data_IF_364406663474
#
_entry.id   IF_364406663474
#
_cell.length_a   1.000
_cell.length_b   1.000
_cell.length_c   1.000
_cell.angle_alpha   90.00
_cell.angle_beta   90.00
_cell.angle_gamma   90.00
#
_symmetry.space_group_name_H-M   'P 1'
#
loop_
_entity.id
_entity.type
_entity.pdbx_description
1 polymer ?
#
# COMPACT_ATOMS: atom_id res chain seq x y z
N UNK A 1 -1.86 36.22 15.81
CA UNK A 1 -2.74 35.72 14.40
C UNK A 1 -1.58 34.59 14.09
N UNK A 2 -1.95 33.14 14.58
CA UNK A 2 -1.47 32.09 14.13
C UNK A 2 -1.87 30.72 13.48
N UNK A 3 -3.54 31.51 12.84
CA UNK A 3 -4.15 29.97 12.45
C UNK A 3 -3.52 29.54 11.06
N UNK A 4 -2.55 30.66 10.07
CA UNK A 4 -1.81 29.60 8.87
C UNK A 4 -0.83 28.73 9.13
N UNK A 5 -0.32 28.51 10.61
CA UNK A 5 0.72 27.28 10.23
C UNK A 5 -0.26 26.13 10.75
N UNK A 6 -1.20 25.89 11.35
CA UNK A 6 -2.15 24.90 11.79
C UNK A 6 -2.78 24.61 10.59
N UNK A 7 -3.51 25.36 9.55
CA UNK A 7 -3.72 25.13 8.69
C UNK A 7 -2.97 24.47 7.38
N UNK A 8 -1.45 24.52 7.61
CA UNK A 8 -0.51 24.29 6.83
C UNK A 8 -0.11 23.06 7.12
N UNK A 9 -0.12 23.02 8.72
CA UNK A 9 0.66 21.49 8.81
C UNK A 9 -0.80 20.52 9.03
N UNK A 10 -2.20 20.67 8.60
CA UNK A 10 -3.16 19.91 8.80
C UNK A 10 -3.32 19.62 7.49
N UNK A 11 -2.72 20.29 5.82
CA UNK A 11 -3.01 20.26 4.76
C UNK A 11 -2.06 19.12 4.83
N UNK A 12 -1.15 19.38 5.13
CA UNK A 12 0.59 18.19 4.69
C UNK A 12 0.46 17.05 5.66
N UNK A 13 -0.51 17.25 6.54
CA UNK A 13 -0.87 15.68 7.28
C UNK A 13 -1.52 14.66 6.69
N UNK A 14 -3.30 15.38 5.96
CA UNK A 14 -4.34 14.96 5.26
C UNK A 14 -3.34 14.71 3.87
N UNK A 15 -2.51 15.65 3.31
CA UNK A 15 -1.85 15.64 1.87
C UNK A 15 -0.82 14.13 1.70
N UNK A 16 -0.33 14.02 3.08
CA UNK A 16 0.69 12.45 3.27
C UNK A 16 -0.03 11.61 3.65
N UNK A 17 -1.45 11.45 4.37
CA UNK A 17 -1.72 10.30 4.21
C UNK A 17 -2.91 9.94 3.16
N UNK A 18 -3.06 11.40 2.18
CA UNK A 18 -3.74 10.51 1.27
C UNK A 18 -2.93 9.92 0.33
N UNK A 19 -1.71 10.63 0.10
CA UNK A 19 -0.24 10.21 -0.81
C UNK A 19 -0.11 8.42 -0.43
N UNK A 20 -0.08 8.36 0.87
CA UNK A 20 -0.06 7.04 1.39
C UNK A 20 -1.11 6.23 0.86
N UNK A 21 -2.22 6.41 0.79
CA UNK A 21 -3.22 5.40 0.33
C UNK A 21 -3.59 5.28 -1.49
N UNK A 22 -2.72 6.22 -2.19
CA UNK A 22 -2.72 6.06 -3.54
C UNK A 22 -1.52 6.36 -4.91
N UNK A 23 -0.49 5.30 -4.00
CA UNK A 23 0.63 5.06 -4.76
C UNK A 23 1.49 4.59 -3.85
N UNK A 24 1.33 2.99 -3.74
CA UNK A 24 2.32 2.24 -3.56
C UNK A 24 2.33 1.38 -5.11
N UNK A 25 3.45 1.75 -5.51
CA UNK A 25 4.07 0.99 -6.70
C UNK A 25 5.24 -0.15 -6.31
N UNK A 26 5.62 0.12 -4.92
CA UNK A 26 6.69 -0.86 -4.46
C UNK A 26 5.99 -1.74 -3.33
N UNK A 27 6.66 -3.11 -3.58
CA UNK A 27 6.62 -4.06 -2.50
C UNK A 27 6.88 -3.33 -1.15
N UNK A 28 7.98 -2.37 -0.59
CA UNK A 28 8.55 -2.00 0.30
C UNK A 28 7.05 -1.35 1.24
N UNK A 29 6.81 -0.38 0.17
CA UNK A 29 5.34 0.73 1.03
C UNK A 29 4.11 -0.31 1.45
N UNK A 30 3.79 -1.21 0.61
CA UNK A 30 3.21 -2.00 1.01
C UNK A 30 3.20 -3.18 2.22
N UNK A 31 4.51 -3.01 2.76
CA UNK A 31 4.96 -4.03 3.64
C UNK A 31 4.88 -2.63 4.81
N UNK A 32 5.23 -1.64 4.66
CA UNK A 32 5.21 -0.40 5.95
C UNK A 32 3.73 -0.18 5.90
N UNK A 33 2.58 -0.17 5.07
CA UNK A 33 1.37 -0.59 5.61
C UNK A 33 0.66 -1.18 6.35
N UNK A 34 1.34 -2.80 5.55
CA UNK A 34 1.19 -3.49 6.59
C UNK A 34 1.48 -3.62 8.19
N UNK A 35 2.86 -3.23 8.31
CA UNK A 35 3.31 -2.80 9.68
C UNK A 35 2.59 -1.63 10.58
N UNK A 36 2.11 -0.89 9.66
CA UNK A 36 1.54 0.55 10.21
C UNK A 36 -0.09 -0.45 10.57
N UNK A 37 -0.74 -1.24 10.14
CA UNK A 37 -1.82 -1.56 10.47
C UNK A 37 -1.55 -2.78 11.66
N UNK A 38 -0.34 -3.67 11.30
CA UNK A 38 -0.57 -4.24 12.67
C UNK A 38 -0.15 -3.48 14.25
N UNK A 39 1.14 -2.36 13.86
CA UNK A 39 1.11 -1.73 15.04
C UNK A 39 -0.93 -0.80 15.34
N UNK A 40 -1.54 -0.55 14.77
CA UNK A 40 -2.47 -0.02 15.11
C UNK A 40 -3.48 -1.07 15.80
N UNK A 41 -3.02 -2.48 15.53
CA UNK A 41 -3.91 -3.66 16.20
C UNK A 41 -3.23 -4.21 17.43
N UNK A 42 -2.38 -3.10 18.13
CA UNK A 42 -1.09 -3.91 19.29
C UNK A 42 -0.32 -4.96 18.81
N UNK A 43 -0.01 -5.25 17.92
CA UNK A 43 1.23 -6.11 17.32
C UNK A 43 2.44 -5.76 17.01
N UNK A 44 3.52 -5.99 17.59
CA UNK A 44 5.25 -5.36 17.59
C UNK A 44 5.55 -6.34 15.72
N UNK A 45 6.26 -5.78 15.11
CA UNK A 45 6.96 -6.27 13.89
C UNK A 45 7.60 -7.93 14.36
N UNK A 46 7.83 -8.21 15.34
CA UNK A 46 8.60 -9.29 15.79
C UNK A 46 7.28 -10.31 15.84
N UNK A 47 6.13 -9.95 16.54
CA UNK A 47 4.78 -10.79 16.76
C UNK A 47 3.88 -11.32 15.42
N UNK A 48 4.06 -10.40 14.91
CA UNK A 48 3.84 -10.16 13.16
C UNK A 48 4.72 -10.81 12.11
N UNK A 49 6.04 -11.42 12.46
CA UNK A 49 6.79 -12.05 12.01
C UNK A 49 6.52 -13.58 11.89
N UNK A 50 6.49 -13.18 13.44
CA UNK A 50 6.71 -14.91 14.33
C UNK A 50 5.24 -15.67 13.37
N UNK A 51 3.65 -14.63 13.84
CA UNK A 51 2.52 -15.32 13.34
C UNK A 51 2.37 -15.65 11.88
N UNK A 52 3.21 -14.71 11.30
CA UNK A 52 3.53 -15.07 9.56
C UNK A 52 4.68 -16.49 9.50
N UNK A 53 4.83 -16.88 10.45
CA UNK A 53 5.84 -18.17 10.56
C UNK A 53 6.98 -18.05 9.46
N UNK A 54 7.47 -16.62 9.91
CA UNK A 54 9.27 -15.48 9.54
C UNK A 54 10.11 -15.08 10.61
N UNK A 55 11.24 -15.43 10.49
CA UNK A 55 11.55 -14.38 11.44
C UNK A 55 11.78 -12.75 11.08
N UNK A 56 12.27 -11.97 12.39
CA UNK A 56 12.12 -10.95 12.76
C UNK A 56 13.17 -9.92 11.47
N UNK A 57 14.25 -10.61 11.60
CA UNK A 57 15.27 -10.31 10.57
C UNK A 57 15.24 -10.89 9.23
N UNK A 58 14.08 -11.90 9.11
CA UNK A 58 13.68 -11.76 7.63
C UNK A 58 12.83 -11.00 6.88
N UNK A 59 11.95 -11.00 7.91
CA UNK A 59 11.15 -9.57 7.63
C UNK A 59 12.02 -8.45 7.25
N UNK A 60 12.64 -7.90 8.32
CA UNK A 60 13.44 -6.71 7.94
C UNK A 60 14.41 -6.41 6.91
N UNK A 61 14.95 -7.70 6.44
CA UNK A 61 15.73 -7.95 5.37
C UNK A 61 14.64 -7.74 3.64
N UNK A 62 13.73 -8.29 4.03
CA UNK A 62 12.63 -8.68 3.34
C UNK A 62 11.82 -7.00 2.33
N UNK A 63 11.79 -6.31 3.57
CA UNK A 63 11.57 -4.67 3.64
C UNK A 63 12.65 -4.17 2.96
N UNK A 64 14.10 -4.28 3.12
CA UNK A 64 15.22 -3.94 2.48
C UNK A 64 15.53 -4.05 1.19
N UNK A 65 15.39 -5.22 0.79
CA UNK A 65 15.10 -6.13 -0.33
C UNK A 65 14.25 -5.55 -0.81
N UNK A 66 12.84 -5.37 -0.57
CA UNK A 66 11.71 -4.81 -1.68
C UNK A 66 10.96 -6.17 -2.40
N UNK A 67 11.95 -7.55 -1.88
CA UNK A 67 11.32 -8.12 -2.57
C UNK A 67 10.38 -9.61 -1.10
N UNK A 68 9.43 -9.93 -1.25
CA UNK A 68 8.94 -11.16 -0.31
C UNK A 68 8.26 -12.09 -1.57
N UNK A 69 8.29 -13.45 -1.01
CA UNK A 69 7.96 -14.50 -1.43
C UNK A 69 6.12 -14.20 -0.89
N UNK A 70 5.17 -14.81 -2.45
CA UNK A 70 4.02 -14.27 -2.30
C UNK A 70 3.14 -14.94 -0.67
N UNK A 71 3.43 -16.33 -0.80
CA UNK A 71 3.14 -17.01 0.26
C UNK A 71 3.46 -16.70 1.70
N UNK A 72 4.54 -15.96 1.73
CA UNK A 72 4.64 -15.26 3.25
C UNK A 72 3.75 -13.55 2.84
N UNK A 73 3.61 -12.73 2.06
CA UNK A 73 3.05 -11.83 1.86
C UNK A 73 1.50 -12.47 2.22
N UNK A 74 1.04 -13.63 2.26
CA UNK A 74 -0.53 -13.69 2.50
C UNK A 74 0.05 -14.40 3.87
N UNK A 75 0.58 -14.93 4.22
CA UNK A 75 0.93 -15.35 6.06
C UNK A 75 0.50 -14.15 6.59
N UNK A 76 1.51 -12.75 6.23
CA UNK A 76 1.19 -11.48 6.82
C UNK A 76 0.35 -11.22 7.04
N UNK A 77 -0.61 -10.66 5.64
CA UNK A 77 -2.07 -10.81 5.45
C UNK A 77 -3.26 -11.43 6.66
N UNK A 78 -3.22 -12.65 6.67
CA UNK A 78 -3.60 -13.44 7.40
C UNK A 78 -3.56 -13.56 9.06
N UNK A 79 -2.63 -13.16 9.24
CA UNK A 79 -1.76 -12.94 10.65
C UNK A 79 -2.67 -11.65 11.08
N UNK A 80 -2.92 -10.58 10.12
CA UNK A 80 -3.57 -9.86 10.02
C UNK A 80 -5.44 -9.28 10.07
N UNK A 81 -5.76 -11.05 9.64
CA UNK A 81 -7.23 -11.10 9.26
C UNK A 81 -7.30 -10.24 7.56
N UNK A 82 -6.69 -9.98 7.34
CA UNK A 82 -6.62 -10.02 5.53
C UNK A 82 -6.38 -10.70 4.51
N UNK A 83 -7.13 -10.32 3.25
CA UNK A 83 -6.83 -11.23 2.06
C UNK A 83 -5.98 -10.23 1.05
N UNK A 84 -5.39 -10.95 0.25
CA UNK A 84 -4.76 -9.95 -0.89
C UNK A 84 -5.46 -10.45 -1.99
N UNK A 85 -5.52 -9.49 -3.00
CA UNK A 85 -6.86 -9.09 -3.98
C UNK A 85 -5.55 -8.75 -5.38
N UNK A 86 -5.83 -8.83 -6.36
CA UNK A 86 -5.04 -8.55 -7.51
C UNK A 86 -6.62 -7.57 -7.90
N UNK A 87 -6.29 -6.09 -8.27
CA UNK A 87 -7.22 -5.16 -9.02
C UNK A 87 -6.39 -4.69 -10.72
N UNK A 88 -7.03 -4.97 -11.67
CA UNK A 88 -6.56 -4.23 -12.48
C UNK A 88 -6.18 -2.90 -12.42
N UNK A 89 -4.74 -2.49 -13.33
CA UNK A 89 -3.82 -1.41 -13.16
C UNK A 89 -4.86 -0.18 -13.40
N UNK A 90 -5.52 -0.68 -14.77
CA UNK A 90 -6.63 0.25 -15.10
C UNK A 90 -8.19 0.22 -14.86
N UNK A 91 -8.72 1.26 -13.66
CA UNK A 91 -10.35 0.65 -13.56
C UNK A 91 -11.21 -0.01 -15.27
N UNK A 92 -12.01 -0.81 -15.04
CA UNK A 92 -12.41 -0.90 -16.18
C UNK A 92 -14.10 0.33 -16.83
N UNK A 93 -13.93 1.01 -15.63
CA UNK A 93 -15.09 1.98 -15.88
C UNK A 93 -13.96 3.51 -16.57
N UNK A 94 -12.74 3.13 -16.44
CA UNK A 94 -11.76 4.30 -17.20
C UNK A 94 -11.73 3.73 -18.76
N UNK A 95 -11.81 2.59 -19.04
CA UNK A 95 -11.82 1.88 -20.05
C UNK A 95 -13.42 1.83 -21.19
N UNK A 96 -14.16 1.32 -20.08
CA UNK A 96 -15.57 2.00 -20.46
C UNK A 96 -16.07 3.80 -20.94
N UNK A 97 -15.47 4.61 -20.47
CA UNK A 97 -15.62 5.90 -20.26
C UNK A 97 -14.43 5.85 -21.36
N UNK A 98 -13.87 5.79 -21.56
CA UNK A 98 -13.14 6.00 -23.28
C UNK A 98 -13.44 5.15 -24.41
N UNK A 99 -14.27 4.53 -24.04
CA UNK A 99 -14.16 3.81 -25.64
C UNK A 99 -15.63 4.35 -25.80
N UNK A 100 -16.87 4.96 -24.89
CA UNK A 100 -17.88 5.77 -24.83
C UNK A 100 -17.68 7.29 -25.78
N UNK A 101 -16.28 7.62 -25.12
CA UNK A 101 -15.88 8.62 -25.22
C UNK A 101 -15.09 8.96 -26.82
N UNK A 102 -14.70 7.91 -27.51
CA UNK A 102 -13.82 7.66 -28.78
C UNK A 102 -12.51 7.81 -28.23
N UNK A 103 -12.10 8.01 -27.52
CA UNK A 103 -10.97 8.55 -26.90
C UNK A 103 -9.79 6.90 -26.47
N UNK A 104 -10.54 5.82 -26.74
CA UNK A 104 -9.86 4.60 -26.40
C UNK A 104 -8.62 4.80 -27.34
N UNK A 105 -8.23 5.05 -28.57
CA UNK A 105 -6.46 5.12 -28.91
C UNK A 105 -5.47 5.65 -28.45
N UNK A 106 -6.31 6.66 -27.21
CA UNK A 106 -5.42 7.60 -26.30
C UNK A 106 -5.20 6.91 -25.10
N UNK A 107 -5.91 5.91 -25.01
CA UNK A 107 -5.19 5.19 -23.58
C UNK A 107 -4.24 3.97 -24.26
N UNK A 108 -3.83 4.28 -25.45
CA UNK A 108 -2.64 3.12 -25.79
C UNK A 108 -1.44 3.65 -25.89
N UNK A 109 -1.32 4.90 -25.63
CA UNK A 109 0.10 5.70 -25.13
C UNK A 109 0.64 5.80 -24.16
N UNK A 110 0.98 5.37 -23.57
CA UNK A 110 2.13 5.46 -22.77
C UNK A 110 2.98 4.10 -23.03
N UNK A 111 4.99 4.87 -22.85
CA UNK A 111 5.58 3.38 -22.70
C UNK A 111 5.24 3.18 -21.24
#
# INVERSE_FOLDING_TARGET
>A
MPTAKLNDCIIHAILNDMRKLKLSESITDKLENLLTLAKAQGFSQKELAARAGISEVGLSQAKARGDLKVSTLEALANALDMTIEFKPRRSHDAAVTAIREGRFFELVREP
#
